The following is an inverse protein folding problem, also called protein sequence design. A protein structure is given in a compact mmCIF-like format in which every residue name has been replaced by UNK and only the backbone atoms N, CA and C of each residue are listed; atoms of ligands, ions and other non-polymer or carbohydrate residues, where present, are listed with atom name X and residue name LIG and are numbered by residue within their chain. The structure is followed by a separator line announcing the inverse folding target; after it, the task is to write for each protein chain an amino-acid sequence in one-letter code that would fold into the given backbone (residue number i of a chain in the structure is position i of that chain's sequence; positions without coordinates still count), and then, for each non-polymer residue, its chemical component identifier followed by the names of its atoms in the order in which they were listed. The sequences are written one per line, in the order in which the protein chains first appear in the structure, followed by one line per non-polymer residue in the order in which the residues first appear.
data_IF_985146049571
#
_entry.id   IF_985146049571
#
_cell.length_a   1.000
_cell.length_b   1.000
_cell.length_c   1.000
_cell.angle_alpha   90.00
_cell.angle_beta   90.00
_cell.angle_gamma   90.00
#
_symmetry.space_group_name_H-M   'P 1'
#
loop_
_entity.id
_entity.type
_entity.pdbx_description
1 polymer ?
#
# COMPACT_ATOMS: atom_id res chain seq x y z
N UNK A 1 -20.10 10.24 0.82
CA UNK A 1 -20.65 8.79 0.31
C UNK A 1 -20.57 7.76 1.83
N UNK A 2 -21.30 7.45 2.41
CA UNK A 2 -21.48 6.39 3.46
C UNK A 2 -21.16 5.00 3.09
N UNK A 3 -20.37 4.29 3.31
CA UNK A 3 -20.64 2.82 3.26
C UNK A 3 -21.11 2.54 4.69
N UNK A 4 -22.22 1.56 4.51
CA UNK A 4 -22.99 1.04 5.47
C UNK A 4 -22.99 -0.27 5.49
N UNK A 5 -23.84 -0.82 6.29
CA UNK A 5 -24.31 -2.26 6.47
C UNK A 5 -25.93 -2.07 5.40
N UNK A 6 -26.35 -1.03 4.90
CA UNK A 6 -27.67 -1.04 4.17
C UNK A 6 -27.12 -0.41 2.86
N UNK A 7 -25.77 -0.33 2.56
CA UNK A 7 -25.26 -0.02 0.94
C UNK A 7 -24.96 -1.85 0.67
N UNK A 8 -25.68 -2.43 -0.02
CA UNK A 8 -25.28 -3.81 -0.68
C UNK A 8 -24.29 -3.67 -1.88
N UNK A 9 -24.42 -2.13 -2.27
CA UNK A 9 -24.02 -2.49 -3.48
C UNK A 9 -22.45 -1.82 -3.53
N UNK A 10 -21.69 -2.32 -4.22
CA UNK A 10 -20.67 -2.06 -3.90
C UNK A 10 -19.59 -1.07 -4.99
N UNK A 11 -18.78 -0.28 -4.44
CA UNK A 11 -18.60 0.77 -5.57
C UNK A 11 -17.94 0.46 -6.71
N UNK A 12 -18.29 0.75 -7.57
CA UNK A 12 -18.10 0.41 -8.92
C UNK A 12 -16.30 1.18 -8.94
N UNK A 13 -15.31 0.25 -9.24
CA UNK A 13 -13.78 0.99 -9.31
C UNK A 13 -13.29 0.57 -11.00
N UNK A 14 -13.18 1.87 -11.71
CA UNK A 14 -12.75 1.68 -13.09
C UNK A 14 -11.20 1.34 -13.24
N UNK A 15 -11.28 -0.08 -13.89
CA UNK A 15 -9.54 -0.06 -14.39
C UNK A 15 -9.45 0.44 -15.95
N UNK A 16 -7.93 0.76 -16.02
CA UNK A 16 -6.91 0.85 -15.07
C UNK A 16 -6.72 2.06 -14.23
N UNK A 17 -6.48 1.76 -12.62
CA UNK A 17 -6.58 2.51 -11.93
C UNK A 17 -5.06 2.46 -10.95
N UNK A 18 -4.91 3.74 -10.66
CA UNK A 18 -3.96 3.78 -9.05
C UNK A 18 -4.63 3.50 -8.11
N UNK A 19 -3.49 2.38 -7.47
CA UNK A 19 -3.70 1.63 -5.99
C UNK A 19 -2.99 1.98 -5.21
N UNK A 20 -2.90 2.66 -4.22
CA UNK A 20 -2.35 3.14 -2.85
C UNK A 20 -1.68 2.16 -1.78
N UNK A 21 -0.77 1.60 -1.57
CA UNK A 21 -0.85 -0.16 -0.44
C UNK A 21 -0.03 0.90 0.50
N UNK A 22 -0.18 0.77 1.50
CA UNK A 22 0.14 0.77 2.99
C UNK A 22 1.10 -0.49 3.82
N UNK A 23 1.87 -0.22 3.70
CA UNK A 23 2.65 -1.65 3.99
C UNK A 23 3.90 -1.11 5.32
N UNK A 24 3.14 -1.90 6.69
CA UNK A 24 3.96 -2.29 7.73
C UNK A 24 4.36 -2.88 8.22
N UNK A 25 5.65 -3.14 8.74
CA UNK A 25 6.38 -4.12 9.51
C UNK A 25 7.42 -4.07 10.26
N UNK A 26 8.36 -4.41 10.69
CA UNK A 26 9.29 -4.43 11.59
C UNK A 26 10.48 -4.16 11.29
N UNK A 27 10.94 -4.89 10.02
CA UNK A 27 12.17 -5.04 9.50
C UNK A 27 11.98 -4.51 7.99
N UNK A 28 12.94 -2.87 8.03
CA UNK A 28 12.26 -2.49 6.78
C UNK A 28 13.41 -2.90 5.99
N UNK A 29 14.36 -3.17 5.87
CA UNK A 29 15.12 -3.73 4.61
C UNK A 29 14.57 -4.65 3.76
N UNK A 30 13.89 -5.92 4.98
CA UNK A 30 13.11 -7.02 4.50
C UNK A 30 11.91 -6.11 3.73
N UNK A 31 11.37 -5.33 3.84
CA UNK A 31 10.32 -4.84 3.83
C UNK A 31 10.37 -3.95 2.31
N UNK A 32 11.58 -3.28 2.19
CA UNK A 32 11.87 -2.63 0.84
C UNK A 32 12.20 -3.88 -0.38
N UNK A 33 12.95 -4.70 0.41
CA UNK A 33 13.03 -5.78 -0.80
C UNK A 33 11.74 -6.99 -1.04
N UNK A 34 11.09 -6.85 0.09
CA UNK A 34 9.78 -7.61 -0.55
C UNK A 34 9.10 -6.77 -1.42
N UNK A 35 9.27 -5.22 -1.29
CA UNK A 35 8.03 -4.61 -1.91
C UNK A 35 9.11 -4.65 -3.41
N UNK A 36 10.37 -4.08 -3.76
CA UNK A 36 10.64 -4.47 -5.10
C UNK A 36 10.32 -5.66 -5.83
N UNK A 37 10.56 -6.89 -5.53
CA UNK A 37 10.70 -8.32 -5.55
C UNK A 37 9.12 -8.34 -5.93
N UNK A 38 8.12 -7.70 -4.89
CA UNK A 38 6.59 -8.17 -5.44
C UNK A 38 6.13 -6.93 -7.04
N UNK A 39 6.70 -6.11 -6.47
CA UNK A 39 6.43 -5.19 -8.02
C UNK A 39 7.09 -5.35 -8.85
N UNK A 40 8.18 -5.56 -9.12
CA UNK A 40 8.85 -6.21 -10.13
C UNK A 40 9.30 -5.05 -11.19
N UNK A 41 9.19 -5.10 -12.63
CA UNK A 41 8.79 -3.91 -13.59
C UNK A 41 7.60 -3.11 -13.87
N UNK A 42 6.72 -3.29 -12.61
CA UNK A 42 5.63 -2.83 -13.13
C UNK A 42 6.03 -1.06 -12.65
N UNK A 43 5.15 -0.45 -13.47
CA UNK A 43 5.08 1.27 -12.98
C UNK A 43 4.85 1.39 -11.77
N UNK A 44 6.13 1.57 -10.49
CA UNK A 44 5.29 1.74 -9.33
C UNK A 44 5.79 2.33 -8.26
N UNK A 45 5.54 3.24 -7.46
CA UNK A 45 6.51 4.56 -6.48
C UNK A 45 6.33 4.09 -5.23
N UNK A 46 7.09 4.17 -4.45
CA UNK A 46 7.97 3.60 -3.14
C UNK A 46 8.12 4.60 -2.50
N UNK A 47 7.35 5.26 -1.64
CA UNK A 47 7.82 6.28 -0.27
C UNK A 47 8.15 5.83 1.18
N UNK A 48 9.37 5.60 1.54
CA UNK A 48 9.17 5.58 2.99
C UNK A 48 8.32 6.03 3.93
N UNK A 49 7.67 5.90 4.67
CA UNK A 49 6.56 6.66 5.10
C UNK A 49 7.17 7.06 6.58
N UNK A 50 6.43 6.69 8.11
CA UNK A 50 6.53 7.13 9.36
C UNK A 50 7.44 5.89 9.74
N UNK A 51 8.10 6.01 10.85
CA UNK A 51 8.56 4.89 12.22
C UNK A 51 7.82 5.29 13.59
N UNK A 52 7.37 4.04 13.37
CA UNK A 52 6.78 4.10 14.92
C UNK A 52 7.33 5.24 16.09
N UNK A 53 6.95 5.44 17.21
CA UNK A 53 7.46 6.33 18.22
C UNK A 53 8.56 5.27 18.86
N UNK A 54 8.50 4.06 18.67
CA UNK A 54 9.81 3.17 19.74
C UNK A 54 10.29 2.23 18.74
N UNK A 55 10.37 2.91 17.39
CA UNK A 55 11.29 2.03 16.21
C UNK A 55 11.09 0.84 15.39
N UNK A 56 10.01 0.36 16.66
CA UNK A 56 9.94 -1.08 16.46
C UNK A 56 8.97 -1.71 15.00
N UNK A 57 8.11 -0.59 14.53
CA UNK A 57 7.59 -0.87 13.05
C UNK A 57 8.12 0.44 12.52
N UNK A 58 8.05 0.17 10.57
CA UNK A 58 8.20 0.95 9.65
C UNK A 58 7.47 0.90 8.74
N UNK A 59 6.73 1.97 8.59
CA UNK A 59 5.54 2.06 7.38
C UNK A 59 6.24 2.39 6.09
N UNK A 60 5.71 1.66 4.62
CA UNK A 60 6.03 2.45 3.45
C UNK A 60 4.51 2.21 2.54
N UNK A 61 4.83 3.31 1.80
CA UNK A 61 3.62 3.70 0.50
C UNK A 61 4.08 3.08 -0.46
N UNK A 62 3.45 1.75 -1.04
CA UNK A 62 3.80 1.88 -2.50
C UNK A 62 2.21 2.15 -3.49
N UNK A 63 2.25 2.30 -4.71
CA UNK A 63 1.78 2.79 -5.80
C UNK A 63 1.84 2.31 -6.81
N UNK A 64 0.90 1.61 -7.10
CA UNK A 64 0.80 1.14 -8.79
C UNK A 64 -0.46 1.11 -9.62
N UNK A 65 -0.11 1.25 -10.76
CA UNK A 65 -1.43 0.85 -11.85
C UNK A 65 -1.66 -0.44 -11.52
N UNK A 66 -3.36 -0.83 -11.26
CA UNK A 66 -3.90 -2.25 -11.83
C UNK A 66 -5.15 -1.86 -12.43
#
# INVERSE_FOLDING_TARGET
MILDDKTQERPEINYPTEWGYKIIGRDKEKLEACIKEVMGDKAHTTKAGNASKTGKFHSYNATCTV
#
